data_IF_225664782239
#
_entry.id   IF_225664782239
#
_cell.length_a   1.000
_cell.length_b   1.000
_cell.length_c   1.000
_cell.angle_alpha   90.00
_cell.angle_beta   90.00
_cell.angle_gamma   90.00
#
_symmetry.space_group_name_H-M   'P 1'
#
loop_
_entity.id
_entity.type
_entity.pdbx_description
1 polymer ?
#
# COMPACT_ATOMS: atom_id res chain seq x y z
N UNK A 1 13.92 -20.26 -13.94
CA UNK A 1 13.26 -20.17 -15.36
C UNK A 1 12.90 -18.44 -14.73
N UNK A 2 13.99 -17.82 -15.85
CA UNK A 2 13.86 -16.30 -15.88
C UNK A 2 12.05 -15.66 -16.40
N UNK A 3 11.57 -14.55 -15.24
CA UNK A 3 10.79 -14.08 -15.46
C UNK A 3 10.27 -13.24 -16.98
N UNK A 4 9.36 -13.30 -17.24
CA UNK A 4 8.70 -12.41 -18.67
C UNK A 4 9.11 -11.19 -18.27
N UNK A 5 9.53 -9.93 -19.14
CA UNK A 5 9.54 -8.61 -19.24
C UNK A 5 8.46 -7.88 -18.34
N UNK A 6 7.28 -8.24 -19.10
CA UNK A 6 6.22 -8.09 -18.82
C UNK A 6 5.63 -8.12 -16.95
N UNK A 7 6.35 -9.54 -16.36
CA UNK A 7 5.88 -9.67 -14.75
C UNK A 7 6.44 -9.06 -14.39
N UNK A 8 8.18 -8.78 -14.70
CA UNK A 8 8.89 -7.84 -14.50
C UNK A 8 8.49 -6.59 -13.97
N UNK A 9 7.93 -5.91 -15.08
CA UNK A 9 7.34 -4.28 -15.24
C UNK A 9 6.08 -4.21 -14.51
N UNK A 10 4.89 -5.13 -14.54
CA UNK A 10 3.92 -5.13 -13.92
C UNK A 10 4.58 -5.21 -12.56
N UNK A 11 5.37 -5.85 -12.01
CA UNK A 11 6.01 -6.26 -10.43
C UNK A 11 6.30 -4.78 -9.88
N UNK A 12 7.38 -4.10 -10.40
CA UNK A 12 7.92 -2.87 -10.21
C UNK A 12 7.11 -1.87 -9.85
N UNK A 13 5.76 -1.73 -10.80
CA UNK A 13 4.86 -1.20 -10.99
C UNK A 13 3.87 -1.06 -10.08
N UNK A 14 3.77 -2.27 -9.36
CA UNK A 14 2.88 -2.80 -8.29
C UNK A 14 4.35 -2.04 -7.04
N UNK A 15 5.11 -2.36 -6.93
CA UNK A 15 6.18 -1.91 -5.60
C UNK A 15 6.23 -0.24 -5.84
N UNK A 16 6.15 0.68 -7.02
CA UNK A 16 5.99 2.15 -7.17
C UNK A 16 4.74 2.11 -6.36
N UNK A 17 3.25 1.56 -6.83
CA UNK A 17 2.36 2.43 -6.10
C UNK A 17 2.38 1.84 -4.87
N UNK A 18 3.04 0.90 -4.32
CA UNK A 18 3.30 0.44 -2.89
C UNK A 18 4.06 1.60 -1.87
N UNK A 19 4.77 1.93 -2.45
CA UNK A 19 6.24 2.83 -2.10
C UNK A 19 5.44 4.46 -1.93
N UNK A 20 4.46 4.39 -2.94
CA UNK A 20 3.83 6.21 -2.82
C UNK A 20 2.92 5.90 -2.02
N UNK A 21 1.92 4.90 -2.15
CA UNK A 21 0.88 4.48 -0.55
C UNK A 21 1.43 5.32 1.03
N UNK A 22 2.94 4.21 0.85
CA UNK A 22 3.61 4.04 2.08
C UNK A 22 4.10 5.70 2.23
N UNK A 23 4.78 6.55 1.36
CA UNK A 23 5.42 7.57 1.20
C UNK A 23 4.11 8.65 2.21
N UNK A 24 3.00 8.59 1.06
CA UNK A 24 1.62 9.56 1.72
C UNK A 24 0.93 8.96 3.35
N UNK A 25 0.92 7.57 3.56
CA UNK A 25 0.71 7.50 5.13
C UNK A 25 1.79 8.07 6.02
N UNK A 26 2.94 8.35 5.37
CA UNK A 26 4.37 8.15 6.39
C UNK A 26 4.10 10.11 6.77
N UNK A 27 3.74 11.02 5.61
CA UNK A 27 4.02 12.33 5.13
C UNK A 27 3.21 13.15 5.18
N UNK A 28 1.80 12.51 4.43
CA UNK A 28 0.50 13.38 4.28
C UNK A 28 -0.35 12.48 4.61
N UNK A 29 -0.31 12.04 6.19
CA UNK A 29 -1.29 11.09 7.27
C UNK A 29 -2.46 11.20 7.20
N UNK A 30 -3.13 12.66 7.40
CA UNK A 30 -3.98 13.66 7.60
C UNK A 30 -4.95 13.70 6.18
N UNK A 31 -4.85 14.10 5.11
CA UNK A 31 -4.86 14.20 3.84
C UNK A 31 -5.21 12.44 3.26
N UNK A 32 -4.18 11.41 3.77
CA UNK A 32 -4.30 9.99 3.09
C UNK A 32 -5.85 9.52 4.10
N UNK A 33 -6.09 9.69 5.24
CA UNK A 33 -7.26 9.27 5.85
C UNK A 33 -8.38 10.21 5.49
N UNK A 34 -8.37 11.27 4.70
CA UNK A 34 -8.85 12.30 4.44
C UNK A 34 -9.50 11.95 2.86
N UNK A 35 -8.61 11.17 2.07
CA UNK A 35 -9.40 10.48 0.83
C UNK A 35 -9.39 9.63 0.86
N UNK A 36 -8.94 8.20 1.98
CA UNK A 36 -9.68 7.25 2.71
C UNK A 36 -11.22 7.67 2.65
N UNK A 37 -12.13 8.34 4.00
CA UNK A 37 -13.04 8.45 4.28
C UNK A 37 -13.70 8.74 2.85
N UNK A 38 -13.10 9.86 2.27
CA UNK A 38 -13.99 10.25 1.34
C UNK A 38 -14.53 9.20 0.28
N UNK A 39 -13.61 8.68 0.14
CA UNK A 39 -13.53 7.24 -1.00
C UNK A 39 -14.44 5.78 -0.06
N UNK A 40 -14.64 5.88 0.96
CA UNK A 40 -15.30 4.86 1.60
C UNK A 40 -16.96 5.93 1.80
N UNK A 41 -17.11 6.92 2.12
CA UNK A 41 -18.33 7.48 1.91
C UNK A 41 -19.01 8.25 0.77
N UNK A 42 -18.26 8.11 -0.54
CA UNK A 42 -18.78 7.83 -2.13
C UNK A 42 -19.79 7.15 -1.75
N UNK A 43 -21.18 7.93 -2.74
CA UNK A 43 -22.07 6.58 -3.06
C UNK A 43 -22.05 7.16 -4.77
N UNK A 44 -22.43 5.56 -5.36
CA UNK A 44 -22.70 4.20 -4.18
C UNK A 44 -21.21 3.69 -4.06
N UNK A 45 -21.15 2.83 -2.39
CA UNK A 45 -20.60 3.04 -1.93
C UNK A 45 -19.48 1.46 -2.77
N UNK A 46 -18.66 1.41 -3.33
CA UNK A 46 -17.86 0.37 -3.92
C UNK A 46 -17.55 -0.11 -3.15
N UNK A 47 -17.11 -0.55 -1.50
CA UNK A 47 -16.43 -1.44 -0.31
C UNK A 47 -17.26 -2.03 0.28
N UNK A 48 -17.19 -3.30 0.23
CA UNK A 48 -17.79 -4.12 0.95
C UNK A 48 -17.61 -3.83 2.42
N UNK A 49 -16.54 -3.48 2.89
CA UNK A 49 -16.22 -3.44 4.47
C UNK A 49 -16.25 -2.02 4.74
N UNK A 50 -16.79 -1.14 4.05
CA UNK A 50 -16.75 0.32 4.77
C UNK A 50 -17.11 0.29 5.95
N UNK A 51 -17.82 -0.16 7.19
CA UNK A 51 -18.38 -0.36 8.28
C UNK A 51 -16.85 -0.62 9.46
N UNK A 52 -16.19 -1.78 8.65
CA UNK A 52 -14.84 -2.37 9.00
C UNK A 52 -13.93 -0.57 9.45
N UNK A 53 -13.64 -0.24 8.38
CA UNK A 53 -12.90 0.88 7.84
C UNK A 53 -13.27 2.35 8.83
N UNK A 54 -14.76 2.29 8.79
CA UNK A 54 -15.02 3.83 9.16
C UNK A 54 -15.36 3.89 10.19
N UNK A 55 -15.28 2.39 11.58
CA UNK A 55 -15.03 1.89 12.82
C UNK A 55 -13.52 2.15 13.36
N UNK A 56 -12.18 2.43 12.17
CA UNK A 56 -11.25 1.96 12.95
C UNK A 56 -10.46 3.51 12.79
N UNK A 57 -11.38 4.38 12.03
CA UNK A 57 -11.29 5.79 11.90
C UNK A 57 -11.58 6.74 13.18
N UNK A 58 -12.66 6.18 13.66
CA UNK A 58 -12.84 6.61 14.89
C UNK A 58 -11.70 6.46 15.83
N UNK A 59 -10.92 5.10 16.18
CA UNK A 59 -9.72 5.23 16.96
C UNK A 59 -8.92 5.32 16.23
N UNK A 60 -8.28 6.55 15.47
CA UNK A 60 -7.06 6.69 14.14
C UNK A 60 -5.77 6.34 15.09
N UNK A 61 -5.47 6.82 15.66
CA UNK A 61 -4.06 6.82 16.23
C UNK A 61 -3.33 5.27 16.41
N UNK A 62 -4.00 4.73 16.98
CA UNK A 62 -3.88 3.33 17.43
C UNK A 62 -3.87 2.49 16.27
N UNK A 63 -4.69 3.29 14.90
CA UNK A 63 -4.80 2.34 13.83
C UNK A 63 -3.81 2.85 13.00
N UNK A 64 -3.32 4.13 13.06
CA UNK A 64 -2.20 5.05 11.80
C UNK A 64 -0.47 4.19 12.73
N UNK A 65 -0.05 3.84 13.43
CA UNK A 65 0.96 3.45 14.53
C UNK A 65 0.60 1.89 14.03
N UNK A 66 -0.38 1.20 13.57
CA UNK A 66 -0.32 -0.36 13.26
C UNK A 66 0.23 0.00 11.64
N UNK A 67 -0.70 0.62 11.07
CA UNK A 67 -0.32 0.75 9.56
C UNK A 67 0.93 1.03 9.15
N UNK A 68 1.71 2.00 10.31
CA UNK A 68 2.88 2.49 9.98
C UNK A 68 4.39 1.18 10.28
N UNK A 69 3.59 0.59 10.93
CA UNK A 69 4.43 -0.47 11.20
C UNK A 69 4.46 -1.61 10.48
N UNK A 70 3.24 -1.81 10.52
CA UNK A 70 3.16 -2.55 8.71
C UNK A 70 3.78 -2.64 7.65
N UNK A 71 3.58 -0.90 7.23
CA UNK A 71 4.28 -0.82 6.43
C UNK A 71 6.04 -0.33 6.46
N UNK A 72 6.20 -0.80 6.93
CA UNK A 72 7.96 -0.86 6.95
C UNK A 72 8.22 -2.10 7.07
N UNK A 73 7.46 -3.32 7.83
CA UNK A 73 7.53 -4.65 7.41
C UNK A 73 7.65 -4.94 5.97
N UNK A 74 6.69 -4.16 4.90
CA UNK A 74 6.18 -4.57 3.69
C UNK A 74 7.63 -3.89 3.04
N UNK A 75 7.62 -2.45 3.62
CA UNK A 75 8.83 -1.98 2.96
C UNK A 75 10.09 -2.91 2.45
N UNK A 76 10.32 -3.00 3.76
CA UNK A 76 11.44 -3.98 3.78
C UNK A 76 11.82 -5.77 2.98
N UNK A 77 10.06 -5.85 3.07
CA UNK A 77 10.00 -7.53 1.75
C UNK A 77 9.66 -7.18 0.64
N UNK A 78 9.45 -6.00 0.35
CA UNK A 78 9.05 -5.62 -1.42
C UNK A 78 10.26 -4.83 -2.08
N UNK A 79 10.94 -4.21 -1.30
CA UNK A 79 12.73 -4.37 -2.04
C UNK A 79 13.88 -5.55 -1.82
N UNK A 80 13.47 -6.72 -1.10
CA UNK A 80 14.08 -7.62 -0.90
C UNK A 80 13.50 -8.54 -2.28
N UNK A 81 12.24 -8.12 -2.34
CA UNK A 81 11.31 -8.84 -3.83
C UNK A 81 11.91 -8.04 -4.96
N UNK A 82 12.04 -6.66 -5.13
CA UNK A 82 12.52 -6.08 -6.31
C UNK A 82 14.02 -6.57 -6.57
N UNK A 83 14.76 -6.80 -5.64
CA UNK A 83 16.58 -7.30 -5.93
C UNK A 83 16.25 -8.85 -6.66
N UNK A 84 15.36 -9.66 -5.53
CA UNK A 84 15.64 -10.81 -6.39
C UNK A 84 14.83 -11.10 -7.62
N UNK A 85 13.58 -10.28 -8.01
CA UNK A 85 13.08 -10.21 -9.44
C UNK A 85 13.94 -9.54 -10.36
N UNK A 86 14.71 -8.58 -9.99
CA UNK A 86 15.64 -8.17 -11.01
C UNK A 86 16.79 -8.92 -11.52
N UNK A 87 17.70 -9.40 -10.32
CA UNK A 87 18.73 -10.84 -10.50
C UNK A 87 17.87 -11.83 -11.24
N UNK A 88 16.85 -12.84 -11.14
CA UNK A 88 16.18 -13.47 -11.38
C UNK A 88 15.91 -12.98 -12.95
N UNK A 89 15.66 -11.38 -13.20
CA UNK A 89 15.47 -11.36 -14.85
C UNK A 89 16.81 -11.24 -15.45
N UNK A 90 17.67 -10.60 -15.16
CA UNK A 90 19.45 -10.49 -15.66
C UNK A 90 20.11 -11.50 -15.48
N UNK A 91 19.93 -13.00 -14.68
CA UNK A 91 20.42 -14.46 -14.54
C UNK A 91 19.90 -14.84 -15.98
#
# INVERSE_FOLDING_TARGET
MQPSLGFVFLFLLFSLLFFSNSYKLWLKTDQYYQDIYNSLTAQPSLYPFKDFFLKRMENKESWVLWQKVFSLIGILAVLAADVLVIRAYLD
#
